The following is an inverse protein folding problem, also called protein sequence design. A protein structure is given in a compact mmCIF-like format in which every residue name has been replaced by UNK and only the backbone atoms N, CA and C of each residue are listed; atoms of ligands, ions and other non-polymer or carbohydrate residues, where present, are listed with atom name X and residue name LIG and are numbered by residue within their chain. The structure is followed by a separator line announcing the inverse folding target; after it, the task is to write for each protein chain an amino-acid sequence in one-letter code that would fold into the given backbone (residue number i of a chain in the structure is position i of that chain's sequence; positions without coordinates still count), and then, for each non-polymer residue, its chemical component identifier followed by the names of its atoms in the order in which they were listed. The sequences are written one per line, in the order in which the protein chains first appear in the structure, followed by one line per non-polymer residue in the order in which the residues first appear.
data_IF_213927778236
#
_entry.id   IF_213927778236
#
_cell.length_a   1.000
_cell.length_b   1.000
_cell.length_c   1.000
_cell.angle_alpha   90.00
_cell.angle_beta   90.00
_cell.angle_gamma   90.00
#
_symmetry.space_group_name_H-M   'P 1'
#
loop_
_entity.id
_entity.type
_entity.pdbx_description
1 polymer ?
#
# COMPACT_ATOMS: atom_id res chain seq x y z
N UNK A 1 -51.63 20.25 -25.75
CA UNK A 1 -51.39 20.21 -24.54
C UNK A 1 -50.06 19.79 -24.62
N UNK A 2 -48.91 19.48 -23.52
CA UNK A 2 -47.89 19.46 -24.03
C UNK A 2 -47.34 18.49 -22.71
N UNK A 3 -46.18 17.66 -22.87
CA UNK A 3 -45.40 16.95 -22.18
C UNK A 3 -45.61 16.02 -20.68
N UNK A 4 -45.59 14.93 -21.33
CA UNK A 4 -45.11 13.97 -20.03
C UNK A 4 -43.89 13.68 -20.48
N UNK A 5 -42.99 14.44 -19.75
CA UNK A 5 -41.93 14.50 -19.57
C UNK A 5 -41.10 12.83 -19.38
N UNK A 6 -40.30 12.39 -20.06
CA UNK A 6 -39.18 11.72 -19.84
C UNK A 6 -38.64 11.69 -18.49
N UNK A 7 -39.05 10.99 -17.24
CA UNK A 7 -38.38 10.92 -16.06
C UNK A 7 -36.98 10.58 -15.80
N UNK A 8 -35.73 11.21 -15.29
CA UNK A 8 -34.81 10.37 -15.45
C UNK A 8 -34.45 9.30 -14.42
N UNK A 9 -34.41 8.07 -15.52
CA UNK A 9 -34.17 7.21 -14.22
C UNK A 9 -32.77 7.11 -13.50
N UNK A 10 -32.89 7.38 -12.37
CA UNK A 10 -31.36 7.36 -11.44
C UNK A 10 -31.52 5.59 -11.04
N UNK A 11 -30.57 5.22 -11.88
CA UNK A 11 -29.40 3.66 -11.44
C UNK A 11 -29.23 3.91 -10.01
N UNK A 12 -29.07 3.32 -9.53
CA UNK A 12 -28.80 2.85 -8.04
C UNK A 12 -27.25 3.50 -8.38
N UNK A 13 -26.46 3.86 -7.76
CA UNK A 13 -25.14 4.23 -7.62
C UNK A 13 -24.39 3.17 -6.98
N UNK A 14 -23.59 2.12 -7.86
CA UNK A 14 -23.18 1.00 -6.79
C UNK A 14 -21.96 1.73 -5.60
N UNK A 15 -22.12 1.09 -4.27
CA UNK A 15 -21.65 1.09 -3.68
C UNK A 15 -19.74 1.59 -3.65
N UNK A 16 -19.32 2.71 -4.11
CA UNK A 16 -18.03 2.65 -3.92
C UNK A 16 -17.23 2.21 -3.23
N UNK A 17 -16.75 1.46 -2.83
CA UNK A 17 -15.74 0.69 -2.75
C UNK A 17 -14.52 1.81 -1.95
N UNK A 18 -14.70 2.59 -0.32
CA UNK A 18 -14.09 3.05 0.53
C UNK A 18 -12.64 2.32 0.08
N UNK A 19 -11.49 3.10 -0.11
CA UNK A 19 -10.18 2.70 0.01
C UNK A 19 -9.93 2.14 1.08
N UNK A 20 -8.95 0.84 1.57
CA UNK A 20 -8.60 -0.01 2.64
C UNK A 20 -7.64 0.94 2.76
N UNK A 21 -7.59 1.27 4.53
CA UNK A 21 -6.34 2.07 5.06
C UNK A 21 -5.26 1.14 5.50
N UNK A 22 -4.47 1.18 4.85
CA UNK A 22 -2.74 0.29 5.25
C UNK A 22 -2.92 1.13 6.18
N UNK A 23 -2.33 0.56 7.74
CA UNK A 23 -1.70 0.89 8.87
C UNK A 23 -0.05 0.74 8.67
N UNK A 24 0.70 0.09 7.57
CA UNK A 24 1.76 -0.28 7.50
C UNK A 24 2.17 0.90 6.96
N UNK A 25 1.46 1.38 5.68
CA UNK A 25 1.73 2.56 4.72
C UNK A 25 0.64 3.62 4.80
N UNK A 26 0.39 4.37 5.82
CA UNK A 26 -0.84 5.15 5.77
C UNK A 26 -0.88 6.05 4.35
N UNK A 27 0.47 6.29 3.97
CA UNK A 27 0.51 7.26 2.72
C UNK A 27 0.59 7.09 1.28
N UNK A 28 0.39 5.71 1.48
CA UNK A 28 0.75 4.77 0.58
C UNK A 28 2.12 4.81 -0.35
N UNK A 29 3.24 5.43 0.28
CA UNK A 29 4.41 5.61 -0.32
C UNK A 29 4.96 4.46 -1.01
N UNK A 30 4.49 3.25 -1.24
CA UNK A 30 4.74 2.35 -2.19
C UNK A 30 4.28 2.28 -2.89
N UNK A 31 3.34 2.98 -3.50
CA UNK A 31 2.31 3.53 -4.79
C UNK A 31 3.43 4.53 -5.23
N UNK A 32 3.76 5.47 -4.90
CA UNK A 32 4.61 6.53 -5.31
C UNK A 32 5.81 6.00 -5.83
N UNK A 33 6.06 5.08 -5.72
CA UNK A 33 8.00 4.43 -5.83
C UNK A 33 7.38 4.02 -7.42
N UNK A 34 8.97 3.80 -8.46
CA UNK A 34 8.56 3.54 -9.71
C UNK A 34 9.15 1.69 -9.65
N UNK A 35 9.16 1.20 -10.59
CA UNK A 35 9.29 -0.50 -10.58
C UNK A 35 10.88 -0.85 -10.40
N UNK A 36 11.29 -0.03 -10.85
CA UNK A 36 13.29 -0.23 -10.20
C UNK A 36 13.33 0.49 -8.87
N UNK A 37 12.61 1.37 -8.05
CA UNK A 37 13.33 1.70 -6.76
C UNK A 37 12.65 0.82 -6.04
N UNK A 38 10.71 -0.09 -6.44
CA UNK A 38 10.34 -1.05 -5.62
C UNK A 38 11.12 -2.55 -5.66
N UNK A 39 12.09 -2.44 -6.57
CA UNK A 39 13.19 -3.77 -6.76
C UNK A 39 14.40 -3.53 -5.69
N UNK A 40 14.73 -2.60 -5.77
CA UNK A 40 15.77 -2.11 -4.75
C UNK A 40 15.52 -2.29 -3.53
N UNK A 41 14.45 -1.39 -2.80
CA UNK A 41 13.85 -1.42 -1.80
C UNK A 41 13.54 -2.88 -1.45
N UNK A 42 13.08 -4.00 -2.13
CA UNK A 42 12.92 -5.29 -1.74
C UNK A 42 14.22 -5.81 -1.41
N UNK A 43 14.81 -5.66 -2.35
CA UNK A 43 16.18 -6.42 -2.20
C UNK A 43 17.17 -5.79 -1.28
N UNK A 44 16.75 -4.52 -0.46
CA UNK A 44 17.25 -4.29 0.63
C UNK A 44 16.86 -4.81 1.74
N UNK A 45 15.22 -4.93 1.43
CA UNK A 45 14.42 -5.59 3.14
C UNK A 45 15.37 -6.93 3.03
N UNK A 46 15.13 -7.65 2.04
CA UNK A 46 15.89 -9.15 1.98
C UNK A 46 17.12 -9.51 2.71
N UNK A 47 18.08 -8.47 1.77
CA UNK A 47 19.10 -8.39 2.99
C UNK A 47 19.90 -8.06 3.93
N UNK A 48 18.55 -7.22 4.45
CA UNK A 48 18.66 -7.05 6.04
C UNK A 48 18.12 -8.03 6.67
N UNK A 49 17.28 -8.61 6.34
CA UNK A 49 16.50 -9.68 6.79
C UNK A 49 17.41 -11.24 6.84
N UNK A 50 17.98 -11.16 6.15
CA UNK A 50 19.18 -12.55 5.96
C UNK A 50 20.32 -12.14 6.68
N UNK A 51 21.15 -10.86 6.21
CA UNK A 51 22.50 -10.73 6.91
C UNK A 51 22.58 -9.59 7.89
N UNK A 52 21.55 -8.74 8.28
CA UNK A 52 21.61 -7.89 9.35
C UNK A 52 21.32 -7.82 10.47
N UNK A 53 19.98 -8.73 10.22
CA UNK A 53 19.15 -9.10 11.55
C UNK A 53 19.83 -10.06 12.86
N UNK A 54 20.03 -11.07 11.92
CA UNK A 54 21.25 -12.15 13.09
C UNK A 54 22.13 -11.35 13.18
N UNK A 55 22.78 -10.81 12.44
CA UNK A 55 24.30 -9.92 13.13
C UNK A 55 23.86 -8.73 14.42
N UNK A 56 23.12 -8.12 14.11
CA UNK A 56 22.50 -7.56 15.18
C UNK A 56 22.48 -8.32 16.87
N UNK A 57 21.74 -9.20 16.74
CA UNK A 57 21.23 -10.35 17.48
C UNK A 57 22.47 -10.58 18.11
N UNK A 58 23.20 -11.00 17.47
CA UNK A 58 24.84 -11.50 17.62
C UNK A 58 25.26 -10.76 18.39
N UNK A 59 25.43 -9.25 17.78
CA UNK A 59 26.09 -8.07 18.40
C UNK A 59 25.95 -7.88 19.60
N UNK A 60 24.20 -7.82 19.75
CA UNK A 60 23.41 -7.65 20.81
C UNK A 60 24.16 -8.38 22.53
N UNK A 61 24.24 -9.85 21.79
CA UNK A 61 24.10 -11.00 23.22
C UNK A 61 26.05 -10.88 23.71
N UNK A 62 26.63 -10.44 22.39
CA UNK A 62 27.90 -10.34 22.67
C UNK A 62 28.94 -9.24 23.12
N UNK A 63 28.03 -8.37 23.49
CA UNK A 63 28.42 -7.01 23.53
C UNK A 63 28.46 -7.17 25.05
N UNK A 64 30.11 -6.66 25.60
CA UNK A 64 30.68 -6.90 27.07
C UNK A 64 31.40 -4.95 26.88
#
# INVERSE_FOLDING_TARGET
MPDAADAPQVAPKSPQAKPEFNWEDPFGLVDQLTEDERMVAETARAYSQDKLMPRVLESFRNET
#
